data_IF_533749318170
#
_entry.id   IF_533749318170
#
_cell.length_a   1.000
_cell.length_b   1.000
_cell.length_c   1.000
_cell.angle_alpha   90.00
_cell.angle_beta   90.00
_cell.angle_gamma   90.00
#
_symmetry.space_group_name_H-M   'P 1'
#
loop_
_entity.id
_entity.type
_entity.pdbx_description
1 polymer ?
#
# COMPACT_ATOMS: atom_id res chain seq x y z
N UNK A 1 -10.74 -1.29 2.46
CA UNK A 1 -9.55 -1.23 3.71
C UNK A 1 -8.53 -0.15 3.13
N UNK A 2 -8.63 0.62 4.27
CA UNK A 2 -7.29 1.63 3.53
C UNK A 2 -5.90 1.24 4.39
N UNK A 3 -4.79 1.06 3.39
CA UNK A 3 -3.49 0.81 3.82
C UNK A 3 -2.72 2.52 3.85
N UNK A 4 -2.03 2.67 4.69
CA UNK A 4 -0.67 3.31 5.04
C UNK A 4 0.26 2.99 5.18
N UNK A 5 1.32 2.58 4.05
CA UNK A 5 3.49 2.64 4.33
C UNK A 5 3.74 3.65 4.48
N UNK A 6 4.36 3.23 6.06
CA UNK A 6 5.92 4.82 6.05
C UNK A 6 6.43 4.16 5.24
N UNK A 7 7.48 4.25 4.68
CA UNK A 7 8.90 4.70 4.01
C UNK A 7 9.47 5.53 4.13
N UNK A 8 10.94 5.99 3.69
CA UNK A 8 11.24 6.92 3.43
C UNK A 8 10.48 8.08 2.90
N UNK A 9 9.85 7.65 1.93
CA UNK A 9 8.81 9.00 0.94
C UNK A 9 7.17 9.14 1.22
N UNK A 10 6.75 7.89 2.33
CA UNK A 10 5.56 7.70 2.61
C UNK A 10 4.18 7.53 1.59
N UNK A 11 3.68 5.90 1.46
CA UNK A 11 3.06 5.66 0.92
C UNK A 11 1.81 5.30 1.25
N UNK A 12 0.48 5.64 0.46
CA UNK A 12 -1.11 6.06 1.34
C UNK A 12 -1.85 4.74 0.10
N UNK A 13 -2.72 3.96 0.21
CA UNK A 13 -3.20 3.54 -0.72
C UNK A 13 -4.45 2.65 -0.42
N UNK A 14 -5.40 2.42 -1.10
CA UNK A 14 -6.48 1.44 -1.05
C UNK A 14 -6.30 -0.58 -1.17
N UNK A 15 -6.69 -1.19 0.07
CA UNK A 15 -6.44 -2.33 -0.35
C UNK A 15 -7.70 -3.18 -0.66
N UNK A 16 -8.15 -3.60 -1.66
CA UNK A 16 -9.00 -4.18 -2.30
C UNK A 16 -8.60 -5.98 -2.46
N UNK A 17 -9.21 -6.49 -1.63
CA UNK A 17 -9.04 -8.34 -1.35
C UNK A 17 -7.84 -8.56 -1.15
N UNK A 18 -6.84 -8.70 -2.28
CA UNK A 18 -5.29 -9.18 -2.56
C UNK A 18 -4.19 -8.32 -3.02
N UNK A 19 -4.89 -7.08 -3.04
CA UNK A 19 -4.01 -6.10 -4.03
C UNK A 19 -3.90 -4.75 -3.57
N UNK A 20 -3.23 -3.99 -3.94
CA UNK A 20 -3.33 -2.00 -4.00
C UNK A 20 -4.13 -1.76 -5.29
N UNK A 21 -4.86 -1.14 -4.89
CA UNK A 21 -6.25 -0.35 -5.86
C UNK A 21 -5.04 0.52 -6.87
N UNK A 22 -4.14 1.19 -6.72
CA UNK A 22 -3.28 1.82 -7.57
C UNK A 22 -1.91 1.26 -8.01
N UNK A 23 -1.99 0.00 -7.66
CA UNK A 23 -1.21 -0.78 -8.21
C UNK A 23 -1.53 -1.79 -9.27
N UNK A 24 -2.82 -2.11 -9.54
CA UNK A 24 -3.98 -2.91 -9.96
C UNK A 24 -4.24 -1.58 -11.31
N UNK A 25 -4.63 -0.31 -10.82
CA UNK A 25 -4.48 0.86 -12.27
C UNK A 25 -3.17 1.18 -12.72
N UNK A 26 -2.02 0.68 -12.38
CA UNK A 26 -0.71 0.70 -12.92
C UNK A 26 -0.09 2.56 -12.29
N UNK A 27 -0.21 2.87 -11.58
CA UNK A 27 -0.30 4.08 -10.79
C UNK A 27 1.52 3.82 -10.12
N UNK A 28 1.11 3.25 -9.12
CA UNK A 28 2.43 2.63 -8.65
C UNK A 28 2.93 1.01 -8.51
N UNK A 29 4.16 1.05 -7.87
CA UNK A 29 4.65 -0.24 -8.00
C UNK A 29 4.10 -0.83 -6.91
N UNK A 30 4.10 -2.05 -7.05
CA UNK A 30 3.82 -3.15 -5.67
C UNK A 30 4.98 -3.26 -4.73
N UNK A 31 4.78 -2.60 -3.60
CA UNK A 31 5.85 -2.26 -2.82
C UNK A 31 5.72 -3.72 -1.70
N UNK A 32 5.15 -4.36 -2.11
CA UNK A 32 5.09 -5.89 -1.02
C UNK A 32 5.95 -6.80 -2.22
N UNK A 33 6.43 -6.84 -3.48
CA UNK A 33 6.52 -7.99 -4.38
C UNK A 33 7.93 -7.21 -4.48
N UNK A 34 9.06 -6.15 -4.41
CA UNK A 34 9.82 -5.44 -4.67
C UNK A 34 10.84 -5.29 -3.98
N UNK A 35 11.87 -5.42 -4.05
CA UNK A 35 13.45 -5.78 -3.33
C UNK A 35 13.78 -4.89 -3.03
N UNK A 36 13.64 -3.58 -3.72
CA UNK A 36 14.60 -2.63 -3.40
C UNK A 36 13.77 -1.83 -2.39
N UNK A 37 12.83 -1.80 -1.31
CA UNK A 37 12.14 -1.06 -0.65
C UNK A 37 11.93 -2.15 0.85
N UNK A 38 12.26 -1.44 1.84
CA UNK A 38 12.35 -2.06 3.08
C UNK A 38 11.05 -1.27 3.39
N UNK A 39 10.16 -2.21 3.83
CA UNK A 39 8.77 -1.29 4.80
C UNK A 39 8.91 -1.43 6.63
N UNK A 40 9.09 0.10 7.06
CA UNK A 40 9.43 -0.43 8.45
C UNK A 40 8.14 -0.19 9.32
N UNK A 41 7.09 0.87 8.87
CA UNK A 41 5.86 0.10 9.65
C UNK A 41 4.59 0.15 8.59
N UNK A 42 3.38 -0.43 8.96
CA UNK A 42 2.34 -0.76 8.09
C UNK A 42 1.10 -0.24 8.98
N UNK A 43 -0.02 0.64 8.27
CA UNK A 43 -1.16 0.80 9.12
C UNK A 43 -1.89 0.39 8.40
N UNK A 44 -3.27 -0.07 9.24
CA UNK A 44 -4.62 -0.26 8.40
C UNK A 44 -5.26 0.26 9.08
N UNK A 45 -6.84 0.53 8.28
CA UNK A 45 -8.07 1.42 8.35
C UNK A 45 -8.93 0.61 7.40
N UNK A 46 -10.16 0.19 8.26
CA UNK A 46 -11.10 -0.50 7.94
C UNK A 46 -12.18 0.97 7.57
N UNK A 47 -12.26 0.75 5.85
CA UNK A 47 -13.35 1.78 5.80
C UNK A 47 -14.76 1.14 6.38
N UNK A 48 -14.94 1.67 7.21
CA UNK A 48 -16.59 2.09 8.04
C UNK A 48 -17.39 2.99 7.02
N UNK A 49 -18.19 2.03 5.94
CA UNK A 49 -19.27 3.31 5.32
C UNK A 49 -20.82 2.98 5.70
#
# INVERSE_FOLDING_TARGET
MRISFIDANGHTTLWDKDNFVDTALGVSANYLNETQYIIQDLYFWDLIG
#
